data_IF_527296622569
#
_entry.id   IF_527296622569
#
_cell.length_a   1.000
_cell.length_b   1.000
_cell.length_c   1.000
_cell.angle_alpha   90.00
_cell.angle_beta   90.00
_cell.angle_gamma   90.00
#
_symmetry.space_group_name_H-M   'P 1'
#
loop_
_entity.id
_entity.type
_entity.pdbx_description
1 polymer ?
#
# COMPACT_ATOMS: atom_id res chain seq x y z
N UNK A 1 -14.81 -18.57 37.47
CA UNK A 1 -14.63 -17.45 37.24
C UNK A 1 -14.10 -17.15 35.76
N UNK A 2 -14.53 -16.41 34.65
CA UNK A 2 -14.52 -16.69 33.50
C UNK A 2 -13.47 -15.22 33.37
N UNK A 3 -12.00 -15.14 33.17
CA UNK A 3 -11.94 -13.76 33.20
C UNK A 3 -12.34 -13.17 32.03
N UNK A 4 -12.99 -11.73 31.74
CA UNK A 4 -13.23 -11.09 30.99
C UNK A 4 -12.10 -11.02 30.13
N UNK A 5 -12.21 -11.70 28.79
CA UNK A 5 -11.66 -11.59 27.72
C UNK A 5 -10.96 -10.37 27.85
N UNK A 6 -9.86 -10.35 27.75
CA UNK A 6 -8.48 -9.14 27.92
C UNK A 6 -8.63 -8.40 26.49
N UNK A 7 -9.24 -7.43 26.40
CA UNK A 7 -9.55 -6.13 25.40
C UNK A 7 -7.75 -6.13 24.61
N UNK A 8 -7.85 -7.43 23.49
CA UNK A 8 -6.47 -7.49 22.88
C UNK A 8 -6.35 -6.02 21.70
N UNK A 9 -5.34 -5.19 22.23
CA UNK A 9 -5.04 -4.04 21.21
C UNK A 9 -4.70 -3.71 19.85
N UNK A 10 -5.50 -4.63 19.01
CA UNK A 10 -5.09 -4.57 17.64
C UNK A 10 -5.38 -3.66 17.15
N UNK A 11 -5.34 -2.72 17.82
CA UNK A 11 -4.99 -1.60 16.99
C UNK A 11 -3.65 -0.86 16.74
N UNK A 12 -2.67 -1.26 17.31
CA UNK A 12 -1.25 -1.14 16.82
C UNK A 12 -0.61 -2.25 16.00
N UNK A 13 -1.33 -3.32 15.87
CA UNK A 13 -0.41 -4.10 14.93
C UNK A 13 -1.41 -3.66 13.46
N UNK A 14 -2.53 -3.68 13.67
CA UNK A 14 -3.25 -2.67 12.43
C UNK A 14 -2.92 -1.38 11.71
N UNK A 15 -1.94 -0.09 12.90
CA UNK A 15 -1.53 0.61 12.31
C UNK A 15 -0.25 0.42 11.88
N UNK A 16 0.37 -0.06 12.43
CA UNK A 16 1.96 -0.71 12.23
C UNK A 16 1.78 -1.88 10.74
N UNK A 17 0.78 -1.97 10.64
CA UNK A 17 0.55 -3.02 8.84
C UNK A 17 0.21 -1.81 7.99
N UNK A 18 -0.47 -1.11 8.42
CA UNK A 18 -1.42 0.29 7.42
C UNK A 18 0.32 0.93 7.22
N UNK A 19 1.07 1.24 8.17
CA UNK A 19 2.76 2.11 8.04
C UNK A 19 3.42 1.75 7.16
N UNK A 20 3.56 0.38 7.44
CA UNK A 20 4.53 -0.45 6.89
C UNK A 20 4.64 -0.84 5.38
N UNK A 21 3.48 -1.53 5.31
CA UNK A 21 2.73 -2.28 3.91
C UNK A 21 2.10 -1.07 3.69
N UNK A 22 1.15 -0.67 3.76
CA UNK A 22 0.70 0.79 3.30
C UNK A 22 1.64 1.47 2.42
N UNK A 23 2.86 1.78 2.53
CA UNK A 23 4.01 3.12 2.54
C UNK A 23 4.40 2.09 1.39
N UNK A 24 4.55 0.36 1.62
CA UNK A 24 5.60 -0.10 0.31
C UNK A 24 4.48 -0.74 -0.79
N UNK A 25 3.04 -0.73 -0.82
CA UNK A 25 1.98 -0.43 -1.26
C UNK A 25 2.16 0.47 -2.24
N UNK A 26 2.12 1.96 -1.98
CA UNK A 26 2.13 2.94 -2.19
C UNK A 26 3.10 3.49 -2.98
N UNK A 27 4.35 3.34 -2.70
CA UNK A 27 5.48 3.34 -3.66
C UNK A 27 5.38 2.65 -4.88
N UNK A 28 4.87 1.00 -4.85
CA UNK A 28 4.48 0.13 -5.75
C UNK A 28 3.57 0.97 -6.56
N UNK A 29 2.62 1.45 -6.38
CA UNK A 29 1.14 1.94 -6.74
C UNK A 29 2.05 3.07 -7.75
N UNK A 30 2.65 4.00 -7.54
CA UNK A 30 3.39 5.62 -7.32
C UNK A 30 4.55 5.14 -8.90
N UNK A 31 5.23 3.58 -8.70
CA UNK A 31 6.06 3.13 -9.48
C UNK A 31 5.58 2.49 -11.04
N UNK A 32 3.81 2.14 -10.71
CA UNK A 32 3.31 1.62 -12.02
C UNK A 32 2.99 2.43 -12.52
N UNK A 33 2.37 3.60 -12.06
CA UNK A 33 2.03 4.75 -12.58
C UNK A 33 3.07 5.59 -13.68
N UNK A 34 4.19 5.71 -13.13
CA UNK A 34 5.09 6.04 -13.74
C UNK A 34 5.59 5.41 -15.22
N UNK A 35 5.11 4.16 -14.62
CA UNK A 35 5.39 3.61 -16.00
C UNK A 35 4.22 3.12 -16.89
N UNK A 36 2.93 3.23 -16.57
CA UNK A 36 1.59 2.98 -17.00
C UNK A 36 1.71 4.19 -17.92
N UNK A 37 1.81 5.14 -17.60
CA UNK A 37 1.20 6.21 -17.73
C UNK A 37 2.45 6.95 -19.24
N UNK A 38 1.99 7.54 -20.33
CA UNK A 38 2.51 8.23 -21.64
C UNK A 38 3.94 8.75 -21.34
N UNK A 39 4.64 8.41 -21.84
CA UNK A 39 6.45 9.70 -21.90
C UNK A 39 6.81 8.76 -20.91
N UNK A 40 7.00 7.54 -19.98
CA UNK A 40 7.93 6.91 -19.45
C UNK A 40 8.20 8.13 -17.52
N UNK A 41 9.61 7.66 -17.38
CA UNK A 41 9.84 7.99 -16.05
C UNK A 41 10.48 9.70 -16.34
N UNK A 42 10.67 9.78 -17.61
CA UNK A 42 11.69 11.11 -17.52
C UNK A 42 10.38 12.08 -18.61
N UNK A 43 9.59 11.78 -18.03
CA UNK A 43 8.97 13.36 -18.83
C UNK A 43 8.57 14.17 -18.13
N UNK A 44 8.42 15.72 -18.72
CA UNK A 44 8.62 16.93 -17.39
C UNK A 44 7.13 16.88 -16.62
N UNK A 45 7.20 17.14 -15.68
CA UNK A 45 6.31 17.13 -14.13
C UNK A 45 5.90 15.95 -13.74
N UNK A 46 5.68 14.73 -14.42
CA UNK A 46 5.40 13.89 -13.75
C UNK A 46 5.98 13.22 -12.53
N UNK A 47 7.10 13.62 -12.29
CA UNK A 47 8.14 13.58 -10.81
C UNK A 47 7.03 14.23 -9.56
N UNK A 48 6.12 15.23 -9.91
CA UNK A 48 5.65 16.56 -8.98
C UNK A 48 4.27 15.45 -8.50
N UNK A 49 3.70 14.83 -9.67
CA UNK A 49 2.14 14.57 -9.85
C UNK A 49 2.47 13.08 -8.91
N UNK A 50 3.26 12.53 -9.37
CA UNK A 50 3.74 11.00 -8.48
C UNK A 50 3.95 11.29 -7.05
N UNK A 51 4.61 12.06 -6.65
CA UNK A 51 4.85 12.83 -5.32
C UNK A 51 3.34 13.13 -4.92
N UNK A 52 2.39 14.10 -5.18
CA UNK A 52 1.54 14.36 -4.90
C UNK A 52 0.65 13.22 -4.85
N UNK A 53 0.53 12.02 -5.56
CA UNK A 53 -0.35 11.56 -5.37
C UNK A 53 -0.17 10.40 -4.57
N UNK A 54 1.35 10.38 -4.28
CA UNK A 54 1.74 9.38 -2.95
C UNK A 54 0.60 9.58 -1.50
N UNK A 55 0.94 10.65 -1.50
CA UNK A 55 0.12 11.07 0.13
C UNK A 55 -1.04 10.76 0.62
N UNK A 56 -1.89 10.90 -0.85
CA UNK A 56 -3.23 10.36 -0.39
C UNK A 56 -3.50 8.95 -1.12
N UNK A 57 -3.10 8.03 -1.55
CA UNK A 57 -3.11 7.22 -1.72
C UNK A 57 -2.63 6.47 -0.62
N UNK A 58 -1.65 6.74 0.16
CA UNK A 58 -1.14 6.53 1.44
C UNK A 58 -1.86 6.87 2.80
N UNK A 59 -2.75 7.73 2.94
CA UNK A 59 -3.52 8.28 3.50
C UNK A 59 -5.06 7.25 3.48
N UNK A 60 -5.62 6.72 1.80
CA UNK A 60 -6.63 5.99 2.08
C UNK A 60 -6.34 4.57 2.25
N UNK A 61 -5.06 4.32 1.99
CA UNK A 61 -4.36 2.60 2.36
C UNK A 61 -4.48 2.74 3.70
N UNK A 62 -4.10 3.90 4.96
CA UNK A 62 -4.34 4.39 6.34
C UNK A 62 -6.07 4.06 7.21
N UNK A 63 -6.70 4.74 6.27
CA UNK A 63 -8.04 4.33 6.34
C UNK A 63 -8.69 3.68 6.48
N UNK A 64 -8.00 2.07 5.33
CA UNK A 64 -8.99 0.68 4.91
C UNK A 64 -8.31 -0.11 6.14
N UNK A 65 -7.05 0.20 6.52
CA UNK A 65 -6.10 -0.62 7.54
C UNK A 65 -7.98 -1.02 8.98
N UNK A 66 -8.66 0.46 8.87
CA UNK A 66 -9.30 0.13 10.07
C UNK A 66 -10.65 -0.04 9.71
N UNK A 67 -10.94 -0.71 8.40
CA UNK A 67 -11.99 -1.47 7.82
C UNK A 67 -11.82 -2.29 8.35
N UNK A 68 -10.68 -3.63 8.61
CA UNK A 68 -10.66 -4.94 8.91
C UNK A 68 -11.01 -4.93 10.37
N UNK A 69 -11.57 -6.54 10.78
CA UNK A 69 -11.82 -6.81 11.72
C UNK A 69 -10.79 -6.55 12.75
N UNK A 70 -9.76 -7.49 12.10
CA UNK A 70 -8.86 -7.77 13.41
C UNK A 70 -7.13 -7.91 12.64
N UNK A 71 -6.39 -7.46 13.04
CA UNK A 71 -4.46 -7.19 13.00
C UNK A 71 -4.35 -8.28 11.23
N UNK A 72 -4.11 -9.41 11.72
CA UNK A 72 -3.54 -10.66 11.24
C UNK A 72 -4.43 -10.67 9.74
N UNK A 73 -5.63 -9.74 9.54
CA UNK A 73 -6.65 -10.15 8.34
C UNK A 73 -5.86 -8.74 7.66
N UNK A 74 -5.57 -7.60 8.08
CA UNK A 74 -4.84 -6.00 7.60
C UNK A 74 -3.45 -7.05 7.11
N UNK A 75 -2.66 -7.35 7.74
CA UNK A 75 -1.60 -8.29 7.15
C UNK A 75 -2.03 -8.96 6.35
N UNK A 76 -2.68 -9.93 6.06
CA UNK A 76 -2.48 -10.83 5.11
C UNK A 76 -3.48 -9.87 3.70
N UNK A 77 -4.45 -9.09 4.11
CA UNK A 77 -4.57 -8.00 2.96
C UNK A 77 -4.08 -6.94 2.12
N UNK A 78 -3.11 -6.41 3.56
CA UNK A 78 -1.95 -5.49 2.69
C UNK A 78 -1.06 -6.49 1.98
N UNK A 79 -0.60 -7.25 2.60
CA UNK A 79 0.33 -8.16 2.46
C UNK A 79 0.71 -8.56 0.52
N UNK A 80 -0.48 -8.94 0.76
CA UNK A 80 -1.18 -9.79 -0.87
C UNK A 80 -1.77 -8.85 -1.72
N UNK A 81 -1.92 -7.43 -1.17
CA UNK A 81 -2.22 -6.32 -2.29
C UNK A 81 -0.42 -5.92 -2.87
N UNK A 82 0.14 -5.76 -1.71
CA UNK A 82 2.15 -5.27 -1.90
C UNK A 82 2.62 -6.56 -2.72
N UNK A 83 2.33 -7.97 -2.43
CA UNK A 83 2.91 -8.88 -3.45
C UNK A 83 2.35 -8.59 -5.40
N UNK A 84 0.75 -8.48 -5.15
CA UNK A 84 0.54 -7.72 -6.55
C UNK A 84 0.97 -6.52 -7.23
N UNK A 85 0.92 -5.93 -6.60
CA UNK A 85 1.51 -4.66 -6.90
C UNK A 85 2.53 -4.49 -7.48
N UNK A 86 3.62 -5.53 -6.87
CA UNK A 86 5.19 -6.13 -6.82
C UNK A 86 5.13 -6.67 -8.17
N UNK A 87 4.51 -7.87 -8.43
CA UNK A 87 4.06 -8.77 -9.45
C UNK A 87 4.05 -8.31 -10.78
N UNK A 88 2.94 -6.73 -10.44
CA UNK A 88 2.40 -5.80 -11.45
C UNK A 88 3.52 -4.81 -12.03
N UNK A 89 4.10 -4.68 -10.91
CA UNK A 89 5.37 -3.70 -11.88
C UNK A 89 6.73 -4.41 -11.73
N UNK A 90 6.77 -5.45 -11.30
CA UNK A 90 7.42 -6.47 -12.79
C UNK A 90 7.17 -6.66 -13.79
N UNK A 91 6.22 -7.05 -13.89
CA UNK A 91 5.44 -6.93 -15.04
C UNK A 91 5.35 -6.20 -16.26
N UNK A 92 5.64 -4.95 -15.21
CA UNK A 92 5.35 -3.55 -16.70
C UNK A 92 6.72 -3.21 -16.93
N UNK A 93 7.38 -3.34 -15.96
CA UNK A 93 9.28 -3.57 -16.36
C UNK A 93 9.62 -4.56 -17.20
N UNK A 94 9.34 -5.75 -17.27
CA UNK A 94 9.87 -6.78 -18.54
C UNK A 94 9.03 -6.53 -19.50
N UNK A 95 7.71 -5.76 -19.74
CA UNK A 95 7.33 -5.74 -21.40
C UNK A 95 7.01 -4.35 -21.20
N UNK A 96 7.75 -3.20 -20.68
CA UNK A 96 8.18 -2.27 -21.48
C UNK A 96 9.38 -1.82 -21.48
N UNK A 97 10.45 -2.47 -20.88
CA UNK A 97 11.42 -2.07 -21.11
C UNK A 97 11.99 -3.44 -22.11
#
# INVERSE_FOLDING_TARGET
MNKPAAIQPDWLSKSLAGFVLGLALCLLASGLFAWLTPGGPGAPNKFQATMWITAPVWAGVMSSVYFFRSGAQAWRWLGGATVLAAAALLACRQFLC
#
